data_IF_928811040194
#
_entry.id   IF_928811040194
#
_cell.length_a   1.000
_cell.length_b   1.000
_cell.length_c   1.000
_cell.angle_alpha   90.00
_cell.angle_beta   90.00
_cell.angle_gamma   90.00
#
_symmetry.space_group_name_H-M   'P 1'
#
loop_
_entity.id
_entity.type
_entity.pdbx_description
1 polymer ?
#
# COMPACT_ATOMS: atom_id res chain seq x y z
N UNK A 1 -0.27 -5.38 13.67
CA UNK A 1 -0.04 -4.01 13.42
C UNK A 1 -1.17 -3.76 12.22
N UNK A 2 -1.99 -2.91 12.74
CA UNK A 2 -3.00 -2.02 12.24
C UNK A 2 -2.94 -0.82 11.72
N UNK A 3 -2.42 -0.64 10.56
CA UNK A 3 -2.61 0.93 10.59
C UNK A 3 -3.86 1.39 9.32
N UNK A 4 -3.98 2.43 9.64
CA UNK A 4 -5.12 3.76 10.02
C UNK A 4 -4.60 4.30 9.22
N UNK A 5 -5.11 5.17 8.20
CA UNK A 5 -4.75 6.63 7.39
C UNK A 5 -6.19 6.77 7.49
N UNK A 6 -6.32 8.23 8.48
CA UNK A 6 -7.09 8.84 8.62
C UNK A 6 -6.95 10.64 7.72
N UNK A 7 -7.75 10.80 7.08
CA UNK A 7 -8.01 12.28 6.13
C UNK A 7 -8.91 13.06 6.76
N UNK A 8 -9.00 14.00 7.45
CA UNK A 8 -9.78 15.10 7.47
C UNK A 8 -9.39 16.64 6.57
N UNK A 9 -10.27 17.20 6.35
CA UNK A 9 -10.25 18.73 5.05
C UNK A 9 -10.35 19.67 5.88
N UNK A 10 -9.02 20.37 6.63
CA UNK A 10 -8.09 21.48 7.53
C UNK A 10 -9.36 22.89 6.30
N UNK A 11 -10.21 23.30 6.64
CA UNK A 11 -10.72 24.67 6.39
C UNK A 11 -9.41 26.19 6.99
N UNK A 12 -9.34 26.31 5.52
CA UNK A 12 -8.18 27.37 5.39
C UNK A 12 -8.67 28.51 5.52
N UNK A 13 -9.14 29.15 6.98
CA UNK A 13 -8.77 30.76 7.39
C UNK A 13 -7.65 31.59 7.65
N UNK A 14 -7.07 32.24 6.84
CA UNK A 14 -6.07 33.48 7.41
C UNK A 14 -6.74 34.33 8.14
N UNK A 15 -6.16 34.49 9.26
CA UNK A 15 -5.60 35.77 9.61
C UNK A 15 -4.44 35.47 10.99
N UNK A 16 -3.20 36.94 10.79
CA UNK A 16 -2.36 37.47 11.62
C UNK A 16 -1.66 36.67 12.28
N UNK A 17 -0.63 36.44 12.24
CA UNK A 17 0.14 37.69 13.18
C UNK A 17 0.90 37.20 14.55
N UNK A 18 1.82 36.48 14.84
CA UNK A 18 3.14 36.87 15.95
C UNK A 18 2.52 36.31 17.20
N UNK A 19 3.50 35.66 18.28
CA UNK A 19 3.65 35.13 19.25
C UNK A 19 3.55 35.12 20.51
N UNK A 20 3.21 34.00 21.31
CA UNK A 20 3.08 34.46 22.54
C UNK A 20 3.54 33.28 23.75
N UNK A 21 4.63 33.09 23.84
CA UNK A 21 5.50 32.54 25.12
C UNK A 21 4.32 32.60 26.36
N UNK A 22 4.03 31.67 27.51
CA UNK A 22 4.08 31.66 28.67
C UNK A 22 4.47 30.51 29.19
N UNK A 23 5.15 30.43 29.93
CA UNK A 23 5.80 29.28 30.84
C UNK A 23 5.30 29.37 32.45
N UNK A 24 5.35 28.29 33.14
CA UNK A 24 5.10 27.85 34.58
C UNK A 24 3.86 27.76 35.24
N UNK A 25 3.89 27.06 36.35
CA UNK A 25 4.37 26.19 37.09
C UNK A 25 3.93 25.08 37.25
N UNK A 26 4.51 24.24 38.64
CA UNK A 26 3.82 23.01 39.53
C UNK A 26 3.00 23.70 40.21
N UNK A 27 1.99 22.44 40.91
CA UNK A 27 1.68 22.44 42.58
C UNK A 27 1.88 21.31 42.19
N UNK A 28 2.72 20.37 43.58
CA UNK A 28 2.78 18.88 44.63
C UNK A 28 1.35 18.86 45.31
N UNK A 29 0.83 17.60 45.47
CA UNK A 29 0.29 17.21 46.67
C UNK A 29 0.74 15.87 46.54
N UNK A 30 1.13 15.93 47.69
CA UNK A 30 1.64 13.91 48.50
C UNK A 30 0.43 14.12 49.34
N UNK A 31 0.04 12.64 49.57
CA UNK A 31 -0.65 11.79 50.37
C UNK A 31 -0.99 10.59 49.81
N UNK A 32 -0.80 9.08 50.03
CA UNK A 32 -0.62 8.76 51.46
C UNK A 32 -0.56 6.88 50.98
N UNK A 33 -0.28 5.75 51.64
CA UNK A 33 -0.36 4.77 51.70
C UNK A 33 -1.34 4.56 52.76
N UNK A 34 -1.95 3.61 52.78
CA UNK A 34 -2.99 3.17 53.54
C UNK A 34 -3.84 1.80 53.12
N UNK A 35 -3.33 0.72 53.03
CA UNK A 35 -4.33 -0.65 53.00
C UNK A 35 -5.85 -0.41 53.55
N UNK A 36 -7.01 -0.93 52.90
CA UNK A 36 -7.93 -1.16 53.51
C UNK A 36 -8.82 -1.31 52.26
N UNK A 37 -9.38 -2.72 52.41
CA UNK A 37 -10.44 -2.98 51.76
C UNK A 37 -11.67 -2.66 51.90
N UNK A 38 -12.23 -1.78 50.61
CA UNK A 38 -14.04 -1.56 50.47
C UNK A 38 -14.05 -0.64 49.32
N UNK A 39 -14.70 -2.07 48.83
CA UNK A 39 -15.93 -1.59 47.43
C UNK A 39 -15.76 -0.76 46.58
N UNK A 40 -15.39 -1.15 45.60
CA UNK A 40 -15.00 -0.52 44.17
C UNK A 40 -16.62 0.25 43.53
N UNK A 41 -16.92 1.30 44.28
CA UNK A 41 -18.22 1.76 43.29
C UNK A 41 -18.05 1.88 42.02
N UNK A 42 -19.35 0.80 41.32
CA UNK A 42 -19.43 0.92 40.28
C UNK A 42 -19.86 2.22 39.53
N UNK A 43 -18.30 3.13 39.40
CA UNK A 43 -18.79 4.26 38.31
C UNK A 43 -19.00 3.90 36.30
N UNK A 44 -20.39 3.74 36.47
CA UNK A 44 -21.16 4.28 35.59
C UNK A 44 -20.85 4.25 34.03
N UNK A 45 -20.70 2.97 33.51
CA UNK A 45 -20.70 2.89 31.88
C UNK A 45 -21.76 3.84 31.12
N UNK A 46 -21.27 4.67 29.99
CA UNK A 46 -22.20 5.99 29.70
C UNK A 46 -22.12 4.29 28.31
N UNK A 47 -23.20 4.37 28.40
CA UNK A 47 -23.95 3.34 27.38
C UNK A 47 -23.44 3.95 25.56
N UNK A 48 -22.79 3.91 25.62
CA UNK A 48 -22.45 4.33 23.90
C UNK A 48 -20.66 4.02 23.51
N UNK A 49 -20.14 2.87 24.16
CA UNK A 49 -18.66 2.46 24.00
C UNK A 49 -18.68 1.37 22.60
N UNK A 50 -18.48 1.05 21.70
CA UNK A 50 -18.60 0.18 20.59
C UNK A 50 -17.35 -0.67 20.65
N UNK A 51 -17.65 -2.01 20.68
CA UNK A 51 -16.42 -3.41 21.15
C UNK A 51 -16.59 -3.63 19.49
N UNK A 52 -15.39 -3.65 18.87
CA UNK A 52 -14.94 -4.83 18.30
C UNK A 52 -14.00 -5.65 18.64
N UNK A 53 -14.98 -6.79 19.68
CA UNK A 53 -14.16 -8.35 19.32
C UNK A 53 -13.58 -8.60 18.35
N UNK A 54 -12.50 -9.01 17.01
CA UNK A 54 -12.30 -9.56 16.25
C UNK A 54 -12.13 -11.15 16.94
N UNK A 55 -12.77 -12.20 16.95
CA UNK A 55 -12.98 -13.51 17.46
C UNK A 55 -11.62 -13.61 16.86
N UNK A 56 -10.66 -14.83 17.14
CA UNK A 56 -9.76 -15.29 16.29
C UNK A 56 -9.88 -16.96 15.67
N UNK A 57 -11.35 -16.58 14.85
CA UNK A 57 -11.79 -17.69 14.12
C UNK A 57 -12.00 -17.07 13.03
N UNK A 58 -11.26 -16.15 12.34
CA UNK A 58 -12.15 -16.04 10.83
C UNK A 58 -11.34 -17.35 10.17
N UNK A 59 -12.23 -18.33 10.20
CA UNK A 59 -11.61 -19.36 9.52
C UNK A 59 -11.39 -19.17 7.76
N UNK A 60 -9.58 -19.33 7.54
CA UNK A 60 -9.14 -19.08 6.33
C UNK A 60 -10.20 -19.73 5.10
N UNK A 61 -10.74 -21.01 5.27
CA UNK A 61 -11.31 -22.12 4.35
C UNK A 61 -12.77 -21.37 3.45
N UNK A 62 -13.51 -19.88 3.89
CA UNK A 62 -14.40 -19.80 3.46
C UNK A 62 -13.79 -19.14 2.12
N UNK A 63 -12.83 -18.66 2.02
CA UNK A 63 -11.84 -17.31 0.69
C UNK A 63 -10.95 -17.64 -0.11
N UNK A 64 -10.61 -19.19 0.09
CA UNK A 64 -9.61 -19.94 -0.53
C UNK A 64 -9.75 -20.43 -2.31
N UNK A 65 -11.15 -20.42 -2.02
CA UNK A 65 -12.20 -20.81 -3.14
C UNK A 65 -12.18 -19.95 -4.83
N UNK A 66 -11.77 -18.21 -3.76
CA UNK A 66 -11.52 -17.46 -5.01
C UNK A 66 -10.42 -16.95 -5.98
N UNK A 67 -9.19 -17.46 -6.01
CA UNK A 67 -8.34 -17.34 -6.68
C UNK A 67 -8.67 -17.45 -8.02
N UNK A 68 -9.50 -18.29 -8.33
CA UNK A 68 -9.37 -18.30 -9.88
C UNK A 68 -10.91 -17.24 -10.82
N UNK A 69 -11.41 -16.74 -9.55
CA UNK A 69 -12.85 -16.44 -10.07
C UNK A 69 -11.99 -14.69 -10.72
N UNK A 70 -12.35 -14.53 -11.56
CA UNK A 70 -12.82 -13.12 -12.60
C UNK A 70 -13.36 -11.91 -11.39
N UNK A 71 -12.48 -10.76 -11.11
CA UNK A 71 -12.50 -9.40 -10.71
C UNK A 71 -14.00 -9.38 -10.63
N UNK A 72 -15.16 -9.32 -12.00
CA UNK A 72 -16.42 -9.48 -11.57
C UNK A 72 -16.69 -10.07 -10.77
N UNK A 73 -16.51 -11.34 -10.66
CA UNK A 73 -17.14 -12.75 -9.91
C UNK A 73 -16.89 -11.79 -8.43
N UNK A 74 -15.68 -11.89 -8.16
CA UNK A 74 -15.53 -11.64 -6.68
C UNK A 74 -16.12 -9.96 -6.27
N UNK A 75 -16.61 -9.16 -7.21
CA UNK A 75 -17.13 -8.07 -6.74
C UNK A 75 -18.56 -8.35 -6.49
N UNK A 76 -19.04 -9.17 -7.31
CA UNK A 76 -20.44 -9.35 -7.14
C UNK A 76 -20.56 -10.05 -5.82
N UNK A 77 -19.76 -11.30 -5.45
CA UNK A 77 -19.89 -11.95 -3.88
C UNK A 77 -19.63 -10.94 -3.08
N UNK A 78 -18.58 -9.97 -3.16
CA UNK A 78 -18.56 -9.01 -2.49
C UNK A 78 -20.25 -7.77 -1.39
N UNK A 79 -20.62 -7.66 -3.11
CA UNK A 79 -21.74 -6.97 -2.61
C UNK A 79 -22.99 -8.03 -2.08
N UNK A 80 -22.79 -8.55 -2.78
CA UNK A 80 -24.19 -9.51 -1.98
C UNK A 80 -23.66 -10.14 -0.80
N UNK A 81 -22.60 -10.20 -0.41
CA UNK A 81 -22.31 -10.63 1.14
C UNK A 81 -22.56 -9.15 1.99
N UNK A 82 -22.46 -7.74 1.52
CA UNK A 82 -23.00 -6.72 2.25
C UNK A 82 -24.18 -6.61 2.50
N UNK A 83 -25.26 -6.98 1.19
CA UNK A 83 -26.26 -7.09 1.32
C UNK A 83 -26.80 -7.85 2.48
N UNK A 84 -26.70 -9.66 2.64
CA UNK A 84 -26.86 -10.49 3.32
C UNK A 84 -26.78 -10.01 4.72
N UNK A 85 -25.24 -9.37 5.03
CA UNK A 85 -25.17 -9.04 6.61
C UNK A 85 -25.72 -7.64 7.18
N UNK A 86 -27.19 -7.28 5.67
CA UNK A 86 -28.39 -6.26 6.34
C UNK A 86 -27.76 -4.50 5.61
N UNK A 87 -26.95 -4.51 4.77
CA UNK A 87 -26.58 -3.28 3.92
C UNK A 87 -27.43 -3.38 2.96
N UNK A 88 -28.63 -1.81 3.12
CA UNK A 88 -29.75 -2.28 2.17
C UNK A 88 -29.20 -1.03 0.69
N UNK A 89 -28.11 -0.33 0.93
CA UNK A 89 -27.73 0.36 -0.60
C UNK A 89 -26.55 0.13 -1.04
N UNK A 90 -26.17 -0.95 -1.85
CA UNK A 90 -25.39 -1.59 -2.36
C UNK A 90 -25.27 -1.15 -3.62
N UNK A 91 -24.13 -0.53 -3.92
CA UNK A 91 -23.98 -0.46 -6.13
C UNK A 91 -22.41 -0.51 -6.18
N UNK A 92 -22.74 -1.48 -7.56
CA UNK A 92 -21.41 -1.61 -7.94
C UNK A 92 -21.10 0.20 -9.28
N UNK A 93 -19.84 0.08 -9.35
CA UNK A 93 -19.49 1.40 -9.84
C UNK A 93 -18.69 0.74 -10.79
N UNK A 94 -18.44 1.21 -11.99
CA UNK A 94 -17.19 0.57 -12.93
C UNK A 94 -16.72 1.66 -14.05
N UNK A 95 -14.98 1.69 -14.25
CA UNK A 95 -14.35 2.21 -14.84
C UNK A 95 -13.85 1.70 -15.95
N UNK A 96 -13.50 1.94 -16.99
CA UNK A 96 -13.02 1.84 -18.23
C UNK A 96 -11.39 2.18 -17.95
N UNK A 97 -10.17 1.94 -17.65
CA UNK A 97 -8.98 1.89 -17.71
C UNK A 97 -8.01 1.22 -18.15
N UNK A 98 -7.01 1.87 -18.59
CA UNK A 98 -5.34 1.24 -19.26
C UNK A 98 -4.90 0.59 -18.01
N UNK A 99 -4.87 -0.63 -17.85
CA UNK A 99 -4.11 -1.40 -16.85
C UNK A 99 -3.25 -2.09 -17.81
N UNK A 100 -1.86 -2.57 -17.07
CA UNK A 100 -0.67 -2.80 -17.49
C UNK A 100 -0.44 -4.31 -16.52
N UNK A 101 0.00 -5.13 -17.45
CA UNK A 101 0.13 -6.06 -16.82
C UNK A 101 1.45 -7.18 -17.55
N UNK A 102 1.94 -8.19 -16.83
CA UNK A 102 3.11 -9.09 -17.70
C UNK A 102 2.71 -9.85 -18.60
N UNK A 103 2.98 -9.44 -20.09
CA UNK A 103 2.33 -9.77 -21.31
C UNK A 103 2.67 -11.34 -21.66
N UNK A 104 2.32 -12.67 -22.38
CA UNK A 104 3.17 -13.97 -22.44
C UNK A 104 3.79 -14.29 -22.58
N UNK A 105 4.96 -13.23 -23.24
CA UNK A 105 6.99 -14.27 -22.38
C UNK A 105 6.99 -12.69 -20.85
N UNK A 106 8.04 -13.73 -19.86
CA UNK A 106 8.38 -13.24 -19.07
C UNK A 106 9.64 -12.41 -18.77
N UNK A 107 9.89 -11.06 -18.40
CA UNK A 107 10.69 -10.14 -18.63
C UNK A 107 12.31 -10.81 -18.33
N UNK A 108 13.15 -10.62 -19.17
CA UNK A 108 14.25 -11.31 -18.91
C UNK A 108 15.83 -10.40 -18.68
N UNK A 109 16.77 -10.55 -17.84
CA UNK A 109 17.79 -10.44 -17.66
C UNK A 109 19.44 -11.24 -18.22
N UNK A 110 19.80 -10.51 -19.34
CA UNK A 110 20.73 -11.52 -19.82
C UNK A 110 22.44 -11.10 -19.96
N UNK A 111 22.67 -11.67 -19.10
CA UNK A 111 24.06 -11.20 -18.83
C UNK A 111 24.83 -11.98 -19.91
N UNK A 112 25.82 -10.52 -20.98
CA UNK A 112 26.32 -10.87 -22.03
C UNK A 112 27.86 -11.39 -21.85
N UNK A 113 28.65 -10.73 -20.78
CA UNK A 113 29.74 -11.41 -21.03
C UNK A 113 29.68 -12.73 -19.95
N UNK A 114 28.63 -13.52 -19.40
CA UNK A 114 28.76 -14.30 -18.74
C UNK A 114 27.72 -15.39 -19.80
N UNK A 115 27.70 -14.67 -20.66
CA UNK A 115 26.32 -16.02 -21.39
C UNK A 115 25.39 -16.84 -20.99
N UNK A 116 24.57 -15.68 -19.58
CA UNK A 116 23.34 -16.56 -18.76
C UNK A 116 22.41 -15.70 -18.83
N UNK A 117 20.97 -15.97 -18.36
CA UNK A 117 20.40 -15.41 -19.10
C UNK A 117 19.41 -15.94 -17.30
N UNK A 118 18.56 -14.88 -16.88
CA UNK A 118 18.30 -14.83 -15.33
C UNK A 118 16.87 -14.19 -15.69
N UNK A 119 15.89 -14.52 -15.22
CA UNK A 119 14.53 -14.44 -14.00
C UNK A 119 14.48 -13.30 -13.66
N UNK A 120 13.50 -12.21 -12.93
CA UNK A 120 13.53 -11.52 -12.21
C UNK A 120 13.90 -12.12 -10.28
N UNK A 121 13.36 -13.48 -10.34
CA UNK A 121 13.97 -13.58 -8.90
C UNK A 121 15.47 -14.21 -9.08
N UNK A 122 16.29 -14.72 -10.09
CA UNK A 122 17.56 -14.70 -9.88
C UNK A 122 17.57 -16.26 -10.59
N UNK A 123 16.49 -17.15 -10.46
CA UNK A 123 16.26 -18.19 -11.36
C UNK A 123 16.67 -18.22 -12.74
N UNK A 124 17.73 -19.10 -13.23
CA UNK A 124 17.73 -19.29 -14.41
C UNK A 124 17.02 -19.61 -15.65
N UNK A 125 16.90 -18.91 -16.74
CA UNK A 125 16.24 -19.06 -17.93
C UNK A 125 16.06 -20.30 -18.02
N UNK A 126 16.61 -21.31 -18.00
CA UNK A 126 17.07 -22.81 -18.61
C UNK A 126 16.21 -23.77 -17.71
N UNK A 127 15.85 -23.50 -16.34
CA UNK A 127 15.53 -24.25 -15.52
C UNK A 127 13.69 -24.16 -15.21
N UNK A 128 12.86 -25.09 -15.19
CA UNK A 128 11.59 -25.18 -15.41
C UNK A 128 11.23 -24.79 -14.22
N UNK A 129 9.46 -23.86 -14.41
CA UNK A 129 9.62 -22.71 -13.38
C UNK A 129 8.83 -23.79 -12.37
N UNK A 130 9.56 -23.37 -11.02
CA UNK A 130 9.14 -24.18 -9.34
C UNK A 130 8.24 -23.24 -9.15
N UNK A 131 8.82 -21.77 -9.25
CA UNK A 131 8.25 -20.99 -8.61
C UNK A 131 6.77 -20.33 -9.19
N UNK A 132 5.57 -20.00 -8.10
CA UNK A 132 4.54 -19.62 -8.44
C UNK A 132 4.32 -17.92 -7.99
N UNK A 133 5.73 -17.16 -8.02
CA UNK A 133 5.92 -15.79 -8.03
C UNK A 133 6.53 -15.18 -8.90
N UNK A 134 6.99 -15.64 -10.01
CA UNK A 134 7.70 -15.00 -11.01
C UNK A 134 6.77 -13.79 -12.13
N UNK A 135 5.36 -14.44 -12.07
CA UNK A 135 4.42 -13.44 -12.85
C UNK A 135 4.26 -12.40 -11.87
N UNK A 136 4.54 -12.37 -10.51
CA UNK A 136 4.75 -11.02 -9.78
C UNK A 136 5.31 -10.06 -10.15
N UNK A 137 6.63 -10.51 -10.52
CA UNK A 137 7.96 -9.65 -10.44
C UNK A 137 7.83 -8.74 -11.64
N UNK A 138 7.18 -7.90 -11.52
CA UNK A 138 6.94 -6.88 -12.81
C UNK A 138 6.79 -5.23 -12.27
N UNK A 139 7.09 -4.00 -13.24
CA UNK A 139 6.68 -2.68 -12.91
C UNK A 139 5.40 -2.34 -14.00
N UNK A 140 4.57 -2.33 -13.28
CA UNK A 140 3.44 -2.05 -14.33
C UNK A 140 3.62 -0.43 -14.84
N UNK A 141 3.58 -0.41 -15.94
CA UNK A 141 3.65 0.78 -16.81
C UNK A 141 4.95 1.06 -16.99
N UNK A 142 5.94 0.32 -17.23
CA UNK A 142 7.30 0.45 -17.28
C UNK A 142 7.18 0.46 -18.97
N UNK A 143 7.92 1.19 -19.47
CA UNK A 143 8.20 1.35 -21.00
C UNK A 143 8.77 -0.51 -21.66
N UNK A 144 8.18 -1.16 -22.58
CA UNK A 144 8.39 -2.32 -23.28
C UNK A 144 9.43 -2.32 -24.66
N UNK A 145 10.57 -3.37 -24.08
CA UNK A 145 11.51 -3.21 -25.43
C UNK A 145 12.46 -3.98 -24.65
N UNK A 146 13.91 -3.77 -25.96
CA UNK A 146 15.27 -4.72 -25.29
C UNK A 146 16.32 -2.97 -25.27
N UNK A 147 16.94 -3.42 -23.84
CA UNK A 147 18.29 -2.18 -24.40
C UNK A 147 19.37 -3.40 -23.82
N UNK A 148 20.37 -3.21 -24.63
CA UNK A 148 21.80 -3.58 -24.26
C UNK A 148 22.44 -2.69 -23.74
N UNK A 149 22.89 -3.03 -22.40
CA UNK A 149 23.63 -1.61 -21.85
C UNK A 149 24.67 -1.66 -21.03
N UNK A 150 25.41 -1.31 -20.20
CA UNK A 150 26.13 -1.27 -18.89
C UNK A 150 25.32 -1.10 -17.69
N UNK A 151 25.46 -2.07 -16.54
CA UNK A 151 24.94 -1.80 -15.27
C UNK A 151 25.75 -0.64 -15.14
N UNK A 152 25.03 0.49 -14.21
CA UNK A 152 25.67 1.32 -13.11
C UNK A 152 24.88 1.06 -11.68
N UNK A 153 25.74 1.01 -10.56
CA UNK A 153 25.40 1.16 -9.31
C UNK A 153 24.87 2.65 -9.13
N UNK A 154 23.81 2.94 -8.52
CA UNK A 154 23.38 4.12 -8.04
C UNK A 154 22.96 4.22 -7.00
N UNK A 155 23.28 3.23 -5.66
CA UNK A 155 22.56 3.32 -4.74
C UNK A 155 21.20 3.37 -4.69
N UNK A 156 20.90 4.14 -3.21
CA UNK A 156 19.48 5.15 -3.18
C UNK A 156 18.63 6.29 -4.56
N UNK A 157 19.19 6.57 -5.28
CA UNK A 157 19.00 7.04 -6.43
C UNK A 157 19.24 8.55 -6.29
N UNK A 158 19.88 9.33 -4.98
CA UNK A 158 19.60 10.50 -4.72
C UNK A 158 20.47 11.13 -5.12
N UNK A 159 19.87 13.01 -5.61
CA UNK A 159 20.74 13.75 -6.13
C UNK A 159 22.49 14.03 -6.16
N UNK A 160 22.67 13.37 -4.93
CA UNK A 160 23.98 13.19 -4.61
C UNK A 160 24.93 11.78 -5.73
N UNK A 161 23.86 10.81 -5.61
CA UNK A 161 24.40 9.79 -5.75
C UNK A 161 24.56 10.01 -7.52
N UNK A 162 23.85 10.66 -8.09
CA UNK A 162 23.47 11.09 -9.36
C UNK A 162 24.85 12.08 -9.71
N UNK A 163 24.98 12.97 -9.86
CA UNK A 163 26.14 13.75 -9.69
C UNK A 163 27.69 13.20 -9.49
N UNK A 164 27.63 12.08 -8.92
CA UNK A 164 29.11 11.28 -8.31
C UNK A 164 29.48 10.13 -9.51
N UNK A 165 27.98 9.63 -10.05
CA UNK A 165 28.18 8.72 -11.18
C UNK A 165 28.22 9.84 -12.50
N UNK A 166 27.46 10.67 -12.85
CA UNK A 166 27.47 11.41 -14.05
C UNK A 166 29.14 12.03 -13.93
N UNK A 167 29.97 12.51 -12.93
CA UNK A 167 31.39 12.77 -12.54
C UNK A 167 32.21 11.30 -13.04
N UNK A 168 31.88 10.38 -12.95
CA UNK A 168 32.86 9.07 -13.54
C UNK A 168 32.64 8.84 -14.63
N UNK A 169 31.57 8.75 -15.34
CA UNK A 169 31.08 8.29 -16.75
C UNK A 169 29.77 8.89 -17.40
N UNK A 170 30.05 8.48 -18.93
CA UNK A 170 28.83 9.11 -19.51
C UNK A 170 27.55 7.69 -18.76
N UNK A 171 26.41 8.43 -18.36
CA UNK A 171 25.04 7.78 -18.00
C UNK A 171 24.40 7.43 -19.30
N UNK A 172 24.58 8.05 -20.18
CA UNK A 172 22.74 7.47 -21.42
C UNK A 172 23.27 6.44 -22.01
N UNK A 173 21.71 5.84 -22.03
CA UNK A 173 21.13 4.51 -22.24
C UNK A 173 21.80 3.87 -21.51
N UNK A 174 22.19 3.89 -20.27
CA UNK A 174 22.77 2.93 -19.73
C UNK A 174 21.89 2.03 -18.41
N UNK A 175 21.59 1.13 -18.35
CA UNK A 175 21.01 0.77 -17.01
C UNK A 175 20.96 0.91 -15.35
N UNK A 176 20.41 1.45 -15.00
CA UNK A 176 20.98 2.01 -13.69
C UNK A 176 20.16 0.93 -12.67
N UNK A 177 21.27 0.46 -11.52
CA UNK A 177 20.38 -0.77 -10.52
C UNK A 177 20.56 0.40 -9.31
N UNK A 178 18.82 -0.03 -9.03
CA UNK A 178 18.54 1.22 -7.82
C UNK A 178 17.86 0.52 -7.13
N UNK A 179 18.30 0.84 -5.31
CA UNK A 179 17.55 0.38 -4.33
C UNK A 179 16.18 1.03 -3.95
N UNK A 180 14.86 0.37 -3.61
CA UNK A 180 13.96 1.24 -3.02
C UNK A 180 14.39 1.34 -1.26
N UNK A 181 13.75 2.41 -1.23
CA UNK A 181 13.48 3.07 0.02
C UNK A 181 13.99 4.32 0.10
N UNK A 182 14.30 5.32 0.89
CA UNK A 182 14.77 6.81 1.30
C UNK A 182 13.51 8.10 0.87
N UNK A 183 13.52 7.62 -0.60
CA UNK A 183 12.79 8.36 -1.45
C UNK A 183 12.18 7.66 -2.24
N UNK A 184 10.33 8.68 -2.59
CA UNK A 184 9.63 8.02 -3.70
C UNK A 184 10.30 7.24 -5.13
N UNK A 185 9.42 6.50 -5.41
CA UNK A 185 9.80 5.24 -6.34
C UNK A 185 9.53 6.69 -7.52
N UNK A 186 8.96 7.01 -8.16
CA UNK A 186 8.50 7.75 -9.65
C UNK A 186 9.59 9.37 -9.48
N UNK A 187 9.70 9.62 -7.91
CA UNK A 187 10.99 10.88 -8.41
C UNK A 187 11.95 10.14 -8.43
N UNK A 188 12.42 9.05 -8.42
CA UNK A 188 14.14 8.48 -8.62
C UNK A 188 14.11 8.57 -10.14
N UNK A 189 13.00 7.76 -10.93
CA UNK A 189 13.09 7.50 -11.86
C UNK A 189 12.91 8.69 -12.74
N UNK A 190 11.79 9.75 -12.36
CA UNK A 190 11.97 10.82 -12.95
C UNK A 190 13.24 11.58 -13.40
N UNK A 191 14.14 11.26 -12.01
CA UNK A 191 15.50 11.94 -12.01
C UNK A 191 16.28 10.92 -12.96
N UNK A 192 16.12 9.97 -13.06
CA UNK A 192 17.01 8.88 -13.69
C UNK A 192 16.36 8.95 -15.61
N UNK A 193 15.17 9.40 -15.72
CA UNK A 193 14.86 9.83 -16.82
C UNK A 193 15.69 11.22 -17.28
N UNK A 194 15.48 12.28 -16.90
CA UNK A 194 15.90 13.33 -16.93
C UNK A 194 17.81 13.04 -17.37
N UNK A 195 18.60 12.42 -16.32
CA UNK A 195 19.93 12.36 -16.56
C UNK A 195 20.22 11.50 -17.99
N UNK A 196 19.37 10.96 -18.24
CA UNK A 196 19.12 9.91 -19.95
C UNK A 196 19.52 8.62 -19.43
N UNK A 197 19.10 7.83 -18.15
CA UNK A 197 19.10 6.57 -18.79
C UNK A 197 18.44 6.05 -19.34
N UNK A 198 18.37 4.47 -19.87
CA UNK A 198 17.28 4.01 -20.69
C UNK A 198 16.83 2.88 -19.92
N UNK A 199 17.20 2.23 -18.42
CA UNK A 199 16.71 1.39 -17.86
C UNK A 199 16.79 1.44 -16.52
N UNK A 200 16.06 0.48 -15.79
CA UNK A 200 16.22 0.71 -14.21
C UNK A 200 15.84 -0.59 -13.55
N UNK A 201 16.68 -1.35 -12.98
CA UNK A 201 16.57 -2.39 -12.06
C UNK A 201 16.23 -2.08 -10.87
N UNK A 202 15.45 -2.72 -10.36
CA UNK A 202 14.53 -2.05 -8.79
C UNK A 202 15.04 -3.41 -7.33
N UNK A 203 15.68 -3.39 -6.98
CA UNK A 203 15.63 -4.18 -5.70
C UNK A 203 15.62 -3.45 -4.39
N UNK A 204 15.16 -3.99 -3.36
CA UNK A 204 14.98 -4.00 -1.81
C UNK A 204 16.54 -4.60 -0.97
N UNK A 205 17.29 -3.41 -0.58
CA UNK A 205 18.78 -3.97 0.40
C UNK A 205 18.08 -4.75 1.41
N UNK A 206 19.09 -5.73 1.51
CA UNK A 206 18.85 -6.82 2.68
C UNK A 206 18.85 -6.13 3.68
N UNK A 207 19.12 -4.87 3.66
CA UNK A 207 19.84 -4.24 5.20
C UNK A 207 18.26 -3.49 5.71
N UNK A 208 17.16 -3.31 4.36
CA UNK A 208 16.22 -2.00 4.76
C UNK A 208 14.90 -2.92 4.86
N UNK A 209 14.93 -4.57 4.98
CA UNK A 209 13.74 -5.11 4.84
C UNK A 209 14.57 -6.65 5.21
N UNK A 210 14.08 -7.12 6.12
CA UNK A 210 14.52 -8.79 6.63
C UNK A 210 13.88 -9.65 5.61
N UNK A 211 13.11 -9.27 5.06
CA UNK A 211 12.36 -10.20 3.40
C UNK A 211 12.92 -9.97 2.42
N UNK A 212 13.62 -9.01 2.25
CA UNK A 212 14.15 -8.80 1.41
C UNK A 212 14.73 -9.85 -0.46
N UNK A 213 14.47 -11.25 0.08
CA UNK A 213 15.11 -11.88 -0.96
C UNK A 213 13.75 -11.85 -1.60
N UNK A 214 12.71 -11.83 -1.91
CA UNK A 214 11.66 -12.24 -2.65
C UNK A 214 11.43 -11.33 -3.88
N UNK A 215 11.17 -11.36 -4.86
CA UNK A 215 10.40 -10.69 -5.68
C UNK A 215 9.04 -10.36 -5.73
N UNK A 216 9.02 -9.15 -6.14
CA UNK A 216 8.12 -8.02 -5.99
C UNK A 216 7.35 -7.24 -6.95
N UNK A 217 6.37 -6.67 -7.24
CA UNK A 217 5.91 -5.73 -8.15
C UNK A 217 5.68 -4.17 -8.01
N UNK A 218 5.46 -3.45 -8.78
CA UNK A 218 5.94 -2.26 -8.68
C UNK A 218 4.88 -1.29 -9.64
N UNK A 219 4.05 -0.51 -8.99
CA UNK A 219 3.07 0.64 -10.38
C UNK A 219 4.26 1.63 -10.47
N UNK A 220 4.41 2.09 -11.97
CA UNK A 220 4.78 3.35 -12.13
C UNK A 220 3.64 4.41 -12.40
N UNK A 221 2.50 4.43 -12.17
CA UNK A 221 0.86 5.06 -12.06
C UNK A 221 1.28 5.95 -11.16
N UNK A 222 0.90 7.11 -10.80
CA UNK A 222 0.95 7.91 -9.88
C UNK A 222 -0.33 8.13 -9.09
N UNK A 223 -1.12 7.86 -10.28
CA UNK A 223 -2.54 7.35 -9.63
C UNK A 223 -3.74 7.69 -10.39
N UNK A 224 -4.69 6.89 -10.59
CA UNK A 224 -6.03 7.26 -11.18
C UNK A 224 -5.75 6.70 -12.90
N UNK A 225 -7.12 6.97 -13.55
CA UNK A 225 -6.40 6.38 -15.14
C UNK A 225 -5.52 7.30 -15.84
N UNK A 226 -4.27 6.13 -16.23
CA UNK A 226 -3.55 7.15 -17.00
C UNK A 226 -3.60 7.41 -18.45
N UNK A 227 -4.65 7.20 -18.83
CA UNK A 227 -5.37 7.03 -19.95
C UNK A 227 -6.30 8.36 -19.67
N UNK A 228 -5.91 9.59 -19.82
CA UNK A 228 -7.27 10.37 -19.81
C UNK A 228 -7.63 10.64 -21.26
N UNK A 229 -9.03 11.13 -21.25
CA UNK A 229 -9.68 11.34 -22.68
C UNK A 229 -10.27 12.67 -22.74
N UNK A 230 -9.84 13.74 -21.80
CA UNK A 230 -10.40 14.87 -21.55
C UNK A 230 -9.15 15.98 -22.30
N UNK A 231 -9.18 15.61 -23.49
CA UNK A 231 -8.69 17.11 -24.44
C UNK A 231 -8.90 16.89 -25.88
N UNK A 232 -10.24 17.11 -26.41
CA UNK A 232 -10.66 17.08 -28.02
C UNK A 232 -10.10 18.02 -28.59
N UNK A 233 -9.11 19.22 -27.90
CA UNK A 233 -8.61 20.54 -28.04
C UNK A 233 -7.37 20.82 -28.51
N UNK A 234 -6.64 20.67 -28.09
CA UNK A 234 -5.12 20.59 -27.85
C UNK A 234 -3.72 20.07 -28.09
N UNK A 235 -4.30 18.17 -27.82
CA UNK A 235 -2.82 17.54 -27.66
C UNK A 235 -2.74 16.85 -28.64
N UNK A 236 -1.47 17.04 -29.29
CA UNK A 236 -0.58 16.20 -30.50
C UNK A 236 -0.96 15.41 -29.89
N UNK A 237 -1.07 14.39 -31.58
CA UNK A 237 -1.28 12.84 -31.62
C UNK A 237 0.41 12.58 -31.65
N UNK A 238 0.36 12.05 -30.14
CA UNK A 238 1.60 10.91 -29.72
C UNK A 238 1.61 9.91 -28.69
N UNK A 239 1.33 9.08 -29.81
CA UNK A 239 0.42 7.50 -29.38
C UNK A 239 1.94 7.33 -28.03
N UNK A 240 2.32 8.06 -27.09
CA UNK A 240 2.90 7.18 -25.75
C UNK A 240 2.38 6.26 -24.99
N UNK A 241 1.71 5.12 -25.31
CA UNK A 241 1.21 4.06 -24.56
C UNK A 241 2.03 3.95 -23.17
N UNK A 242 3.42 4.61 -23.27
CA UNK A 242 4.37 4.62 -21.97
C UNK A 242 4.58 5.35 -20.99
N UNK A 243 4.07 4.95 -19.83
CA UNK A 243 3.88 6.78 -18.52
C UNK A 243 5.55 7.01 -18.49
N UNK A 244 6.20 6.16 -18.54
CA UNK A 244 7.98 6.34 -18.84
C UNK A 244 8.30 5.84 -20.30
N UNK A 245 9.58 6.23 -20.43
CA UNK A 245 10.54 6.03 -21.56
C UNK A 245 11.71 4.65 -21.14
N UNK A 246 11.68 5.29 -19.70
CA UNK A 246 12.90 4.28 -19.21
C UNK A 246 11.65 2.30 -18.84
N UNK A 247 12.81 1.24 -19.44
CA UNK A 247 12.72 -0.33 -19.16
C UNK A 247 12.92 -0.10 -17.31
N UNK A 248 11.76 -0.50 -16.74
CA UNK A 248 11.73 -0.74 -15.42
C UNK A 248 11.44 -2.01 -15.08
N UNK A 249 12.64 -2.84 -14.48
CA UNK A 249 11.90 -3.97 -13.82
C UNK A 249 13.07 -4.13 -12.19
N UNK A 250 11.72 -4.38 -11.51
CA UNK A 250 12.13 -5.38 -10.16
C UNK A 250 12.48 -6.80 -10.22
N UNK A 251 13.98 -6.88 -9.24
CA UNK A 251 14.73 -8.06 -9.31
C UNK A 251 14.83 -8.47 -7.69
N UNK A 252 15.02 -9.66 -7.48
CA UNK A 252 15.44 -10.16 -6.02
C UNK A 252 16.72 -9.37 -5.31
N UNK A 253 17.30 -9.36 -4.26
CA UNK A 253 18.47 -9.10 -3.81
C UNK A 253 19.26 -10.59 -4.34
N UNK A 254 18.99 -11.20 -4.45
CA UNK A 254 20.24 -12.47 -4.48
C UNK A 254 20.29 -12.18 -6.17
N UNK A 255 19.52 -11.76 -7.09
CA UNK A 255 20.01 -11.20 -8.75
C UNK A 255 21.10 -9.88 -8.07
N UNK A 256 20.28 -9.20 -7.73
CA UNK A 256 21.19 -7.57 -7.29
C UNK A 256 22.78 -7.79 -7.19
N UNK A 257 22.99 -8.66 -5.96
CA UNK A 257 24.39 -9.22 -5.76
C UNK A 257 25.11 -9.78 -6.68
N UNK A 258 24.56 -10.58 -7.25
CA UNK A 258 25.41 -11.01 -8.60
C UNK A 258 25.42 -10.05 -9.99
N UNK A 259 24.95 -9.08 -9.95
CA UNK A 259 24.81 -7.99 -10.97
C UNK A 259 26.07 -7.37 -10.74
N UNK A 260 25.61 -6.76 -8.90
CA UNK A 260 26.67 -6.11 -8.38
C UNK A 260 28.20 -6.55 -8.39
N UNK A 261 28.61 -8.02 -8.25
CA UNK A 261 29.69 -8.67 -8.05
C UNK A 261 29.93 -8.50 -6.66
N UNK A 262 28.65 -8.18 -5.76
CA UNK A 262 29.19 -8.12 -4.02
C UNK A 262 29.74 -9.15 -3.04
N UNK A 263 30.37 -8.83 -2.27
CA UNK A 263 31.17 -9.53 -1.54
C UNK A 263 29.85 -10.46 -0.52
N UNK A 264 29.11 -9.84 0.24
CA UNK A 264 28.34 -10.22 1.17
C UNK A 264 26.97 -9.66 0.76
N UNK A 265 25.97 -10.41 1.05
CA UNK A 265 24.55 -9.66 1.49
C UNK A 265 24.52 -9.49 3.08
N UNK A 266 24.27 -8.14 3.50
CA UNK A 266 24.34 -7.35 4.51
C UNK A 266 23.53 -8.20 5.89
N UNK A 267 23.83 -9.17 6.42
CA UNK A 267 23.06 -10.07 6.94
C UNK A 267 23.78 -9.84 8.89
N UNK A 268 24.99 -9.02 9.14
CA UNK A 268 25.54 -9.05 9.91
C UNK A 268 25.45 -7.55 10.58
N UNK A 269 25.90 -7.36 11.59
CA UNK A 269 25.55 -6.06 12.43
C UNK A 269 27.14 -5.28 12.86
N UNK A 270 27.44 -4.46 12.17
CA UNK A 270 26.28 -3.77 11.28
C UNK A 270 26.22 -3.80 10.11
N UNK A 271 25.02 -3.96 9.32
CA UNK A 271 24.50 -3.94 8.17
C UNK A 271 24.88 -3.46 7.36
N UNK A 272 25.92 -3.47 6.59
CA UNK A 272 26.73 -2.84 5.36
C UNK A 272 25.75 -3.15 3.96
N UNK A 273 25.08 -2.10 3.38
CA UNK A 273 24.55 -2.06 2.39
C UNK A 273 25.16 -2.39 0.75
N UNK A 274 24.59 -3.45 -0.10
CA UNK A 274 25.31 -3.70 -1.18
C UNK A 274 25.65 -2.84 -1.88
N UNK A 275 27.10 -2.53 -2.24
CA UNK A 275 27.63 -1.76 -3.18
C UNK A 275 28.48 -2.53 -4.07
N UNK A 276 28.05 -1.92 -5.53
CA UNK A 276 29.36 -2.48 -6.22
C UNK A 276 30.69 -2.01 -5.80
N UNK A 277 31.44 -3.03 -6.19
CA UNK A 277 33.41 -2.63 -5.33
C UNK A 277 33.64 -1.68 -6.42
N UNK A 278 34.33 -0.98 -6.01
CA UNK A 278 35.39 0.30 -7.05
C UNK A 278 36.32 -0.57 -7.72
N UNK A 279 36.80 -1.99 -7.64
CA UNK A 279 37.75 -3.08 -8.73
C UNK A 279 36.37 -3.58 -9.22
N UNK A 280 35.18 -3.80 -9.15
CA UNK A 280 34.66 -4.59 -10.23
C UNK A 280 34.32 -4.17 -11.57
N UNK A 281 34.32 -4.77 -12.60
CA UNK A 281 34.46 -4.04 -13.53
C UNK A 281 32.34 -4.39 -13.79
N UNK A 282 31.86 -3.27 -14.62
CA UNK A 282 30.07 -3.35 -14.85
C UNK A 282 30.10 -4.44 -15.95
N UNK A 283 28.79 -4.98 -15.68
CA UNK A 283 28.28 -6.05 -16.37
C UNK A 283 27.54 -5.12 -17.61
N UNK A 284 27.79 -5.81 -18.86
CA UNK A 284 26.98 -5.82 -19.97
C UNK A 284 25.76 -6.89 -19.83
N UNK A 285 24.56 -5.53 -19.95
CA UNK A 285 23.26 -6.68 -19.47
C UNK A 285 22.33 -6.11 -20.99
N UNK A 286 21.77 -6.84 -21.22
CA UNK A 286 20.50 -7.70 -22.70
C UNK A 286 19.49 -7.28 -21.34
N UNK A 287 18.09 -6.23 -21.34
CA UNK A 287 17.11 -6.17 -20.31
C UNK A 287 15.94 -6.46 -21.21
N UNK A 288 15.22 -6.99 -21.46
CA UNK A 288 14.18 -7.45 -21.99
C UNK A 288 13.02 -7.76 -21.28
N UNK A 289 11.85 -6.26 -21.88
CA UNK A 289 10.77 -6.22 -20.88
C UNK A 289 9.25 -6.14 -21.73
N UNK A 290 8.29 -7.25 -21.55
CA UNK A 290 7.21 -7.76 -22.41
C UNK A 290 6.15 -7.27 -21.39
N UNK A 291 5.75 -6.44 -20.75
CA UNK A 291 4.57 -6.02 -20.50
C UNK A 291 3.59 -5.89 -21.64
N UNK A 292 2.01 -5.74 -21.11
CA UNK A 292 1.09 -5.86 -22.26
C UNK A 292 0.06 -4.51 -21.49
N UNK A 293 -0.21 -3.84 -21.98
CA UNK A 293 -1.09 -2.69 -21.55
C UNK A 293 -2.35 -2.47 -22.52
N UNK A 294 -3.79 -2.93 -21.54
CA UNK A 294 -4.82 -2.85 -22.29
C UNK A 294 -5.82 -2.31 -21.49
N UNK A 295 -7.01 -1.89 -22.18
CA UNK A 295 -8.23 -1.67 -21.65
C UNK A 295 -8.93 -2.74 -21.28
N UNK A 296 -8.98 -2.78 -19.69
CA UNK A 296 -10.11 -3.72 -18.86
C UNK A 296 -10.95 -2.21 -17.72
N UNK A 297 -11.79 -3.22 -17.55
CA UNK A 297 -13.09 -2.28 -16.87
C UNK A 297 -12.41 -2.88 -15.32
N UNK A 298 -11.94 -1.79 -14.18
CA UNK A 298 -12.20 -2.01 -12.93
C UNK A 298 -13.70 -1.89 -12.30
N UNK A 299 -13.59 -2.54 -11.22
CA UNK A 299 -15.19 -2.77 -10.62
C UNK A 299 -14.74 -2.16 -9.28
N UNK A 300 -15.59 -1.51 -8.66
CA UNK A 300 -16.07 -1.14 -7.41
C UNK A 300 -17.18 -1.42 -6.44
N UNK A 301 -16.89 -1.76 -5.02
CA UNK A 301 -18.18 -1.78 -4.44
C UNK A 301 -18.46 -0.41 -3.53
N UNK A 302 -19.83 0.20 -3.61
CA UNK A 302 -20.08 1.10 -2.75
C UNK A 302 -21.03 0.63 -1.64
N UNK A 303 -21.10 0.94 -0.46
CA UNK A 303 -21.98 0.35 0.68
C UNK A 303 -22.79 1.37 1.49
N UNK A 304 -23.68 1.95 1.59
CA UNK A 304 -24.17 2.47 2.50
C UNK A 304 -24.44 2.05 3.98
N UNK A 305 -24.66 2.66 4.79
CA UNK A 305 -25.37 2.68 6.03
C UNK A 305 -25.62 3.93 6.37
N UNK A 306 -27.16 4.57 5.90
CA UNK A 306 -27.61 5.69 6.25
C UNK A 306 -27.72 6.17 7.97
N UNK A 307 -27.26 7.38 7.87
CA UNK A 307 -27.31 8.20 9.00
C UNK A 307 -28.66 8.77 9.43
N UNK A 308 -28.77 8.42 10.86
CA UNK A 308 -29.75 8.81 11.56
C UNK A 308 -30.27 10.96 11.42
N UNK A 309 -29.34 11.40 12.15
CA UNK A 309 -29.19 12.85 12.52
C UNK A 309 -29.24 13.67 11.17
N UNK A 310 -27.58 13.27 10.53
CA UNK A 310 -27.02 13.96 9.76
C UNK A 310 -26.74 12.92 8.31
N UNK A 311 -27.77 12.22 7.40
CA UNK A 311 -27.24 11.61 6.25
C UNK A 311 -26.79 12.38 5.53
N UNK A 312 -26.45 13.13 5.00
CA UNK A 312 -25.84 14.07 4.08
C UNK A 312 -24.47 14.40 4.31
N UNK A 313 -23.80 13.81 5.56
CA UNK A 313 -22.63 14.10 5.93
C UNK A 313 -22.01 12.32 6.09
N UNK A 314 -20.88 12.68 5.42
CA UNK A 314 -20.17 10.72 4.67
C UNK A 314 -19.02 10.62 6.01
N UNK A 315 -19.03 9.58 5.89
CA UNK A 315 -17.70 8.89 7.10
C UNK A 315 -17.17 7.81 6.37
N UNK A 316 -16.55 7.89 5.07
CA UNK A 316 -15.74 6.62 4.40
C UNK A 316 -14.70 6.00 4.78
N UNK A 317 -15.18 4.63 4.48
CA UNK A 317 -14.35 3.57 5.21
C UNK A 317 -13.87 2.74 4.01
N UNK A 318 -12.61 2.79 3.35
CA UNK A 318 -12.46 2.35 2.03
C UNK A 318 -10.69 1.08 2.15
N UNK A 319 -11.29 0.13 1.87
CA UNK A 319 -10.40 -0.77 1.15
C UNK A 319 -10.19 -1.68 -0.27
N UNK A 320 -8.87 -2.10 -0.74
CA UNK A 320 -8.68 -2.94 -1.62
C UNK A 320 -9.55 -4.24 -1.90
N UNK A 321 -10.26 -4.34 -2.90
CA UNK A 321 -10.34 -6.02 -3.20
C UNK A 321 -9.70 -7.03 -3.84
N UNK A 322 -8.75 -5.82 -4.86
CA UNK A 322 -7.73 -6.94 -5.63
C UNK A 322 -6.53 -6.98 -4.90
N UNK A 323 -5.70 -7.22 -5.29
CA UNK A 323 -4.24 -7.66 -4.99
C UNK A 323 -3.11 -7.53 -5.82
N UNK A 324 -2.23 -7.26 -6.11
CA UNK A 324 -0.62 -7.32 -6.94
C UNK A 324 -0.89 -8.91 -6.90
N UNK A 325 -0.77 -9.67 -6.42
CA UNK A 325 -0.70 -11.44 -5.63
C UNK A 325 -2.17 -11.91 -6.11
N UNK A 326 -2.04 -13.00 -7.07
CA UNK A 326 -3.28 -14.36 -6.85
C UNK A 326 -2.94 -15.38 -6.31
N UNK A 327 -4.17 -16.19 -5.44
CA UNK A 327 -4.00 -16.90 -4.88
C UNK A 327 -3.81 -16.77 -3.64
N UNK A 328 -3.07 -17.95 -2.45
CA UNK A 328 -2.72 -18.09 -1.56
C UNK A 328 -1.36 -17.36 -1.24
N UNK A 329 -1.36 -15.84 -2.22
CA UNK A 329 -0.57 -15.27 -1.96
C UNK A 329 -1.07 -13.39 -1.53
N UNK A 330 -1.91 -13.76 -2.05
CA UNK A 330 -2.98 -12.46 -2.21
C UNK A 330 -3.53 -11.87 -0.89
N UNK A 331 -2.65 -10.53 -0.67
CA UNK A 331 -2.29 -10.17 0.32
C UNK A 331 -4.05 -9.18 0.69
N UNK A 332 -5.38 -8.95 0.25
CA UNK A 332 -6.18 -8.58 -0.04
C UNK A 332 -7.18 -8.85 0.68
N UNK A 333 -7.07 -10.18 1.05
CA UNK A 333 -8.24 -11.15 2.49
C UNK A 333 -7.78 -10.35 3.89
N UNK A 334 -6.94 -9.45 3.63
CA UNK A 334 -6.59 -8.76 5.32
C UNK A 334 -7.90 -7.60 4.85
N UNK A 335 -8.01 -6.78 4.33
CA UNK A 335 -8.30 -5.53 4.33
C UNK A 335 -10.02 -5.63 4.13
N UNK A 336 -10.46 -6.40 3.17
CA UNK A 336 -11.67 -6.92 2.78
C UNK A 336 -12.39 -7.62 4.16
N UNK A 337 -11.82 -8.37 4.55
CA UNK A 337 -12.25 -9.26 5.62
C UNK A 337 -12.24 -8.55 6.84
N UNK A 338 -11.70 -7.46 7.56
CA UNK A 338 -11.60 -6.28 8.89
C UNK A 338 -12.90 -5.65 7.91
N UNK A 339 -13.12 -4.68 6.67
CA UNK A 339 -14.40 -4.19 6.23
C UNK A 339 -15.83 -5.33 6.29
N UNK A 340 -15.58 -6.60 6.04
CA UNK A 340 -16.70 -7.02 6.24
C UNK A 340 -17.34 -7.74 7.76
N UNK A 341 -16.54 -7.50 8.78
CA UNK A 341 -16.59 -7.93 9.76
C UNK A 341 -16.83 -6.14 10.33
N UNK A 342 -16.56 -5.11 9.71
CA UNK A 342 -17.12 -4.07 10.64
C UNK A 342 -18.49 -3.70 10.10
N UNK A 343 -18.69 -4.01 8.75
CA UNK A 343 -19.80 -3.81 8.45
C UNK A 343 -21.04 -5.29 9.17
N UNK A 344 -20.69 -6.19 9.54
CA UNK A 344 -21.53 -6.84 10.65
C UNK A 344 -21.33 -6.61 11.70
N UNK A 345 -20.69 -5.63 12.11
CA UNK A 345 -20.87 -5.55 13.74
C UNK A 345 -22.02 -4.62 13.54
N UNK A 346 -21.81 -3.49 12.81
CA UNK A 346 -22.53 -2.42 12.76
C UNK A 346 -24.02 -2.48 12.68
N UNK A 347 -23.97 -3.51 11.42
CA UNK A 347 -25.62 -3.72 11.05
C UNK A 347 -26.47 -4.17 11.97
N UNK A 348 -25.66 -5.47 12.88
CA UNK A 348 -26.18 -5.55 14.14
C UNK A 348 -26.54 -4.77 14.98
N UNK A 349 -25.64 -3.87 15.35
CA UNK A 349 -26.38 -2.99 16.29
C UNK A 349 -27.18 -1.93 15.63
N UNK A 350 -27.74 -1.85 14.44
CA UNK A 350 -28.92 -1.01 13.50
C UNK A 350 -29.67 -2.08 13.80
N UNK A 351 -29.80 -3.20 13.89
CA UNK A 351 -30.84 -4.04 14.26
C UNK A 351 -31.15 -4.51 15.49
N UNK A 352 -30.49 -3.79 16.43
CA UNK A 352 -30.79 -3.17 17.93
C UNK A 352 -31.40 -2.12 18.25
N UNK A 353 -31.36 -1.28 17.25
CA UNK A 353 -32.12 -0.28 16.88
C UNK A 353 -31.03 1.52 17.29
N UNK A 354 -29.93 0.97 17.21
CA UNK A 354 -28.79 1.81 17.12
C UNK A 354 -28.47 2.43 15.65
N UNK A 355 -28.58 3.59 15.38
CA UNK A 355 -28.36 4.38 14.33
C UNK A 355 -27.09 5.34 14.47
N UNK A 356 -25.86 5.23 13.29
CA UNK A 356 -25.11 6.33 13.64
C UNK A 356 -25.39 7.95 12.63
N UNK A 357 -25.13 8.28 13.79
CA UNK A 357 -25.60 10.31 13.38
C UNK A 357 -25.24 10.48 11.73
N UNK A 358 -24.33 10.10 10.85
CA UNK A 358 -23.72 10.38 10.26
C UNK A 358 -23.62 9.66 8.77
N UNK A 359 -24.28 9.22 7.92
CA UNK A 359 -23.81 7.63 7.17
C UNK A 359 -22.67 7.48 6.94
N UNK A 360 -22.52 6.32 7.08
CA UNK A 360 -20.94 5.44 6.90
C UNK A 360 -21.18 5.03 5.62
N UNK A 361 -20.03 4.93 4.54
CA UNK A 361 -20.09 4.73 2.98
C UNK A 361 -18.89 3.81 2.99
N UNK A 362 -18.72 2.66 2.99
CA UNK A 362 -17.69 1.38 2.64
C UNK A 362 -17.83 1.67 1.50
N UNK A 363 -16.18 0.89 1.15
CA UNK A 363 -15.79 1.30 -0.13
C UNK A 363 -14.97 0.05 -0.53
N UNK A 364 -15.37 -0.71 -1.62
CA UNK A 364 -14.41 -1.62 -1.47
C UNK A 364 -13.52 -1.36 -3.10
N UNK A 365 -12.02 -0.77 -3.20
CA UNK A 365 -11.84 -0.40 -4.63
C UNK A 365 -10.98 -1.02 -5.19
N UNK A 366 -11.60 -1.35 -6.43
CA UNK A 366 -10.38 -1.91 -7.81
C UNK A 366 -9.73 -1.20 -8.20
N UNK A 367 -8.45 -2.22 -8.95
CA UNK A 367 -7.33 -1.47 -9.49
C UNK A 367 -6.63 -0.60 -8.97
N UNK A 368 -6.28 -1.19 -7.26
CA UNK A 368 -5.71 -0.17 -6.33
C UNK A 368 -4.21 -0.43 -6.89
N UNK A 369 -3.60 -1.84 -6.69
CA UNK A 369 -2.57 -2.38 -7.01
C UNK A 369 -1.39 -1.11 -8.16
N UNK A 370 -2.34 -0.86 -9.34
CA UNK A 370 -2.33 -0.25 -10.75
C UNK A 370 -1.97 1.23 -10.70
N UNK A 371 -2.45 1.61 -9.19
CA UNK A 371 -2.25 3.21 -9.10
C UNK A 371 -3.71 3.77 -8.47
N UNK A 372 -4.24 2.65 -7.45
CA UNK A 372 -5.55 3.94 -6.48
C UNK A 372 -6.37 3.76 -7.97
N UNK A 373 -6.63 3.06 -8.91
CA UNK A 373 -7.33 3.38 -10.11
C UNK A 373 -9.10 3.70 -9.86
N UNK A 374 -9.27 3.00 -9.08
CA UNK A 374 -10.50 2.74 -8.64
C UNK A 374 -11.21 3.65 -7.88
N UNK A 375 -10.64 4.06 -7.01
CA UNK A 375 -10.88 5.33 -5.84
C UNK A 375 -10.59 6.46 -6.22
N UNK A 376 -9.67 6.99 -7.20
CA UNK A 376 -9.33 7.92 -7.73
C UNK A 376 -10.59 8.55 -8.90
N UNK A 377 -10.41 7.30 -9.78
CA UNK A 377 -11.96 7.75 -10.54
C UNK A 377 -13.43 7.76 -9.87
N UNK A 378 -13.87 7.30 -8.87
CA UNK A 378 -14.70 7.58 -8.48
C UNK A 378 -14.83 8.72 -7.79
N UNK A 379 -13.58 8.57 -7.03
CA UNK A 379 -13.60 10.29 -6.50
C UNK A 379 -13.49 11.40 -7.20
N UNK A 380 -13.18 11.48 -8.09
CA UNK A 380 -13.22 12.37 -9.79
C UNK A 380 -14.63 12.59 -9.87
N UNK A 381 -15.69 11.57 -9.64
CA UNK A 381 -17.12 11.33 -10.61
C UNK A 381 -17.71 11.74 -9.47
N UNK A 382 -17.41 11.94 -8.43
CA UNK A 382 -18.01 12.86 -6.90
C UNK A 382 -17.47 14.25 -6.61
N UNK A 383 -16.86 14.37 -6.81
CA UNK A 383 -15.66 15.16 -6.52
C UNK A 383 -16.60 16.52 -5.83
N UNK A 384 -17.62 16.74 -6.55
CA UNK A 384 -18.45 18.08 -6.03
C UNK A 384 -19.23 17.57 -4.50
N UNK A 385 -19.86 16.16 -4.09
CA UNK A 385 -20.24 15.89 -3.36
C UNK A 385 -19.40 15.47 -2.28
N UNK A 386 -18.66 14.66 -2.61
CA UNK A 386 -17.66 14.56 -1.69
C UNK A 386 -16.90 16.08 -0.94
N UNK A 387 -16.51 16.72 -1.79
CA UNK A 387 -16.16 17.97 -1.71
C UNK A 387 -16.94 19.34 -0.47
N UNK A 388 -18.32 18.89 -0.36
CA UNK A 388 -19.28 19.21 0.46
C UNK A 388 -20.02 18.61 1.27
N UNK A 389 -19.59 16.97 1.67
CA UNK A 389 -20.51 15.96 2.79
C UNK A 389 -19.42 15.25 3.12
N UNK A 390 -18.43 15.08 2.82
CA UNK A 390 -17.24 14.30 3.22
C UNK A 390 -16.93 14.90 4.67
N UNK A 391 -16.36 14.18 5.58
CA UNK A 391 -16.23 14.14 6.95
C UNK A 391 -14.61 13.27 7.08
N UNK A 392 -14.66 12.40 6.84
CA UNK A 392 -13.48 12.17 7.00
C UNK A 392 -13.17 10.73 6.37
N UNK A 393 -11.92 10.48 5.45
CA UNK A 393 -11.70 8.99 5.05
C UNK A 393 -10.77 7.87 6.01
N UNK A 394 -11.21 6.71 6.02
CA UNK A 394 -10.35 5.92 6.97
C UNK A 394 -10.16 4.87 5.81
N UNK A 395 -8.84 4.44 5.89
CA UNK A 395 -8.24 3.60 5.29
C UNK A 395 -8.18 2.25 5.94
N UNK A 396 -8.48 1.30 5.35
CA UNK A 396 -8.35 -0.22 5.67
C UNK A 396 -7.44 -0.81 4.81
N UNK A 397 -6.67 -0.54 3.88
CA UNK A 397 -5.55 -0.88 2.53
C UNK A 397 -4.63 -1.96 3.26
N UNK A 398 -4.18 -1.71 4.18
CA UNK A 398 -4.12 -3.04 4.88
C UNK A 398 -3.41 -2.68 6.24
N UNK A 399 -4.34 -3.80 6.91
CA UNK A 399 -4.49 -3.18 8.47
C UNK A 399 -4.01 -4.17 8.90
N UNK A 400 -2.84 -5.25 8.59
CA UNK A 400 -2.18 -6.22 9.26
C UNK A 400 -1.40 -6.15 8.77
N UNK A 401 -0.23 -5.90 8.98
CA UNK A 401 1.36 -5.87 8.45
C UNK A 401 2.33 -6.67 9.15
N UNK A 402 2.63 -6.71 11.03
CA UNK A 402 3.25 -7.67 11.40
C UNK A 402 2.81 -7.55 12.90
N UNK A 403 3.39 -8.74 13.84
CA UNK A 403 3.15 -8.21 15.01
C UNK A 403 3.50 -7.15 16.31
N UNK A 404 2.66 -6.57 16.91
CA UNK A 404 3.23 -5.26 17.59
C UNK A 404 2.29 -4.45 17.68
N UNK A 405 2.56 -3.40 18.59
CA UNK A 405 1.50 -1.96 18.48
C UNK A 405 1.00 -1.34 17.37
N UNK A 406 -0.06 -0.63 17.08
CA UNK A 406 -0.78 -0.24 16.37
C UNK A 406 -0.08 1.31 15.88
N UNK A 407 0.12 1.55 14.37
CA UNK A 407 0.68 2.35 13.94
C UNK A 407 -0.61 3.10 12.92
N UNK A 408 -0.91 4.21 13.82
CA UNK A 408 -1.81 5.25 13.22
C UNK A 408 -1.64 6.32 12.15
N UNK A 409 -1.25 6.45 10.83
CA UNK A 409 -1.27 7.95 10.32
C UNK A 409 -2.24 8.87 9.92
N UNK A 410 -2.33 9.81 10.51
CA UNK A 410 -3.63 11.04 10.13
C UNK A 410 -3.07 12.16 9.96
N UNK A 411 -4.16 13.03 9.29
CA UNK A 411 -3.68 14.20 9.32
C UNK A 411 -4.27 14.96 10.36
N UNK A 412 -3.36 15.90 10.88
CA UNK A 412 -3.51 16.85 12.06
C UNK A 412 -4.79 17.10 12.38
N UNK A 413 -5.71 17.50 12.03
CA UNK A 413 -7.16 17.47 12.83
C UNK A 413 -7.48 16.13 13.41
N UNK A 414 -7.37 14.77 12.75
CA UNK A 414 -7.86 13.62 13.60
C UNK A 414 -6.39 12.66 13.96
N UNK A 415 -5.16 13.75 14.16
CA UNK A 415 -4.28 13.48 15.17
C UNK A 415 -4.28 12.77 16.36
N UNK A 416 -5.21 13.80 17.26
CA UNK A 416 -5.88 13.46 18.26
C UNK A 416 -6.55 12.51 18.76
N UNK A 417 -7.60 12.20 17.74
CA UNK A 417 -8.50 11.02 17.95
C UNK A 417 -7.53 9.61 17.96
N UNK A 418 -7.12 10.31 16.46
CA UNK A 418 -5.96 8.41 16.75
C UNK A 418 -4.77 8.56 18.20
N UNK A 419 -4.91 9.42 18.47
CA UNK A 419 -3.58 8.96 19.81
C UNK A 419 -4.41 8.73 20.90
N UNK A 420 -5.48 9.27 21.45
CA UNK A 420 -6.67 8.86 21.94
C UNK A 420 -7.01 7.40 21.98
N UNK A 421 -7.45 6.93 20.37
CA UNK A 421 -8.06 5.33 20.36
C UNK A 421 -6.86 4.22 20.57
N UNK A 422 -5.83 5.11 20.38
CA UNK A 422 -4.33 4.03 20.54
C UNK A 422 -4.15 4.20 22.02
N UNK A 423 -4.57 4.80 23.12
CA UNK A 423 -4.03 4.98 24.56
C UNK A 423 -5.45 3.82 25.03
N UNK A 424 -6.45 4.06 24.69
CA UNK A 424 -8.00 2.94 24.56
C UNK A 424 -7.67 1.68 24.54
N UNK A 425 -7.11 1.34 23.66
CA UNK A 425 -6.29 -0.27 22.90
C UNK A 425 -5.28 -0.55 23.74
N UNK A 426 -4.58 0.20 23.91
CA UNK A 426 -3.49 -0.10 25.34
C UNK A 426 -3.90 -0.87 26.65
N UNK A 427 -4.69 0.35 26.88
CA UNK A 427 -5.60 -0.49 28.56
C UNK A 427 -6.29 -1.20 28.40
N UNK A 428 -6.78 -1.85 27.01
CA UNK A 428 -7.59 -3.28 26.73
C UNK A 428 -6.69 -4.06 26.42
N UNK A 429 -5.43 -3.99 25.74
CA UNK A 429 -4.25 -4.77 26.02
C UNK A 429 -3.83 -5.57 27.02
N UNK A 430 -3.58 -4.48 28.04
CA UNK A 430 -3.24 -4.89 29.35
C UNK A 430 -4.27 -5.68 29.95
N UNK A 431 -5.57 -5.17 30.12
CA UNK A 431 -6.54 -5.84 30.69
C UNK A 431 -6.17 -7.52 30.16
N UNK A 432 -6.80 -7.22 28.84
CA UNK A 432 -6.76 -9.17 28.24
C UNK A 432 -6.05 -9.78 28.59
N UNK A 433 -4.61 -9.16 28.51
CA UNK A 433 -3.33 -10.28 28.83
C UNK A 433 -2.37 -10.58 30.22
N UNK A 434 -3.56 -9.74 31.25
CA UNK A 434 -3.45 -9.44 32.45
C UNK A 434 -5.11 -10.83 32.76
N UNK A 435 -6.10 -10.70 32.44
CA UNK A 435 -6.93 -11.70 32.18
C UNK A 435 -6.55 -13.25 31.69
N UNK A 436 -5.63 -13.28 30.93
CA UNK A 436 -5.45 -14.36 30.55
C UNK A 436 -4.22 -15.05 31.28
N UNK A 437 -3.50 -14.23 31.54
CA UNK A 437 -2.29 -14.87 32.86
C UNK A 437 -3.23 -15.48 34.02
N UNK A 438 -4.32 -14.51 34.63
CA UNK A 438 -4.91 -15.33 35.45
C UNK A 438 -6.20 -16.43 35.31
N UNK A 439 -5.78 -16.52 34.15
CA UNK A 439 -6.98 -17.99 34.10
C UNK A 439 -5.83 -19.07 33.58
N UNK A 440 -4.92 -19.07 33.41
CA UNK A 440 -3.38 -20.04 33.29
C UNK A 440 -2.97 -20.18 34.89
N UNK A 441 -3.29 -19.17 35.63
CA UNK A 441 -2.89 -19.32 37.27
C UNK A 441 -3.94 -19.63 38.23
N UNK A 442 -5.01 -20.09 37.19
CA UNK A 442 -6.08 -21.13 38.31
C UNK A 442 -5.98 -22.37 37.60
#
# INVERSE_FOLDING_TARGET
>A
MINFIMVDKEEKIERMGRPAVFLLEHHRVSFGMLMGLRALKVSTLQDNDVFLFVPSTCRDGDFDSFSDLTEESKVRYIAQRWEELGLKDVQLTNHTALLSYPGPALSTITDIGGNQCYLSSGARCDQPFTSTTEPFAFAAYSAVGNLVAEVVDIQYGSPDDLRRVQASANVTNKIALLKLGQSPLLYKLSLLAEVGFGGCLLYVDPCDAPFGNKTFGVTLNPGGNPFFREDTSTARRDSRHNLTSLLVQPISASLAKLLLSAPAMGQGRPCVPMAMPSASARKLINLTIENQASFKTVHNVIGYLKGKTNPDRYVLVGSRHGSWYEGALADWGKGSAVMTQIIASMTAQTRAGWQPDRTVVFCSWGGTSLGNIGSFEWGRENAVVLQSRAVAYVSLHNPVRASGSLQATASPSLQQLAAETQKVLYKYSFISTWTRNLQTAL
#
